data_IF_362868786468
#
_entry.id   IF_362868786468
#
_cell.length_a   1.000
_cell.length_b   1.000
_cell.length_c   1.000
_cell.angle_alpha   90.00
_cell.angle_beta   90.00
_cell.angle_gamma   90.00
#
_symmetry.space_group_name_H-M   'P 1'
#
loop_
_entity.id
_entity.type
_entity.pdbx_description
1 polymer ?
#
# COMPACT_ATOMS: atom_id res chain seq x y z
N UNK A 1 26.14 22.34 18.94
CA UNK A 1 25.73 22.91 17.61
C UNK A 1 24.50 24.16 18.48
N UNK A 2 24.76 24.89 19.01
CA UNK A 2 24.00 26.12 19.80
C UNK A 2 22.24 25.37 20.37
N UNK A 3 21.85 25.01 19.56
CA UNK A 3 20.54 24.28 20.20
C UNK A 3 19.36 25.09 20.00
N UNK A 4 18.79 25.45 21.25
CA UNK A 4 17.52 26.44 20.78
C UNK A 4 18.65 27.67 20.91
N UNK A 5 20.18 27.82 21.25
CA UNK A 5 20.56 29.42 21.28
C UNK A 5 21.00 29.46 20.09
N UNK A 6 20.69 28.80 19.23
CA UNK A 6 21.68 28.86 17.91
C UNK A 6 20.71 30.03 16.58
N UNK A 7 21.60 31.06 15.87
CA UNK A 7 20.83 32.04 15.24
C UNK A 7 20.09 31.34 14.27
N UNK A 8 18.24 32.25 14.49
CA UNK A 8 16.89 32.06 13.73
C UNK A 8 17.13 31.87 12.46
N UNK A 9 18.19 32.17 11.61
CA UNK A 9 18.12 31.72 10.03
C UNK A 9 19.20 30.60 9.79
N UNK A 10 20.01 29.94 10.82
CA UNK A 10 20.52 29.19 10.70
C UNK A 10 19.63 27.84 11.24
N UNK A 11 19.05 28.01 11.99
CA UNK A 11 18.42 26.98 13.13
C UNK A 11 17.25 26.78 11.51
N UNK A 12 16.54 27.84 11.41
CA UNK A 12 15.80 27.40 9.87
C UNK A 12 16.33 26.72 9.13
N UNK A 13 18.12 26.90 8.27
CA UNK A 13 17.83 26.34 7.28
C UNK A 13 18.34 24.79 7.28
N UNK A 14 18.89 24.52 9.22
CA UNK A 14 19.28 23.52 9.05
C UNK A 14 17.90 22.27 8.99
N UNK A 15 16.67 22.83 9.98
CA UNK A 15 15.58 22.57 9.98
C UNK A 15 14.45 21.89 8.78
N UNK A 16 15.06 23.08 7.71
CA UNK A 16 14.76 22.49 6.32
C UNK A 16 15.34 21.49 5.61
N UNK A 17 16.83 21.67 5.86
CA UNK A 17 17.97 20.53 5.62
C UNK A 17 16.77 18.66 5.95
N UNK A 18 17.00 18.95 7.48
CA UNK A 18 16.23 17.53 8.04
C UNK A 18 15.08 17.71 7.63
N UNK A 19 14.39 17.90 7.59
CA UNK A 19 13.04 17.80 6.00
C UNK A 19 13.12 17.44 5.25
N UNK A 20 14.30 17.66 4.26
CA UNK A 20 14.60 17.59 3.11
C UNK A 20 14.98 15.74 2.91
N UNK A 21 15.73 15.85 4.03
CA UNK A 21 16.64 14.05 4.30
C UNK A 21 15.54 13.33 4.65
N UNK A 22 14.59 13.46 5.81
CA UNK A 22 13.68 12.92 6.08
C UNK A 22 12.91 12.49 4.85
N UNK A 23 12.33 13.23 4.27
CA UNK A 23 11.62 13.21 2.40
C UNK A 23 12.58 11.94 1.94
N UNK A 24 14.00 12.18 1.58
CA UNK A 24 14.72 11.30 0.63
C UNK A 24 14.68 9.70 1.36
N UNK A 25 14.68 9.71 3.20
CA UNK A 25 14.72 8.51 3.71
C UNK A 25 13.33 7.98 3.66
N UNK A 26 12.05 8.69 3.32
CA UNK A 26 10.70 8.20 3.31
C UNK A 26 10.77 7.68 1.87
N UNK A 27 11.18 8.59 0.56
CA UNK A 27 11.37 7.78 -0.80
C UNK A 27 12.22 6.31 -1.02
N UNK A 28 13.14 6.66 -0.36
CA UNK A 28 14.55 5.40 -0.35
C UNK A 28 13.80 4.07 0.25
N UNK A 29 12.85 4.37 1.41
CA UNK A 29 12.39 3.28 2.09
C UNK A 29 11.28 2.60 1.33
N UNK A 30 10.23 4.02 0.50
CA UNK A 30 9.51 2.82 -0.38
C UNK A 30 9.68 2.49 -1.34
N UNK A 31 11.01 2.68 -1.75
CA UNK A 31 11.48 2.15 -3.45
C UNK A 31 11.89 0.78 -2.80
N UNK A 32 12.48 0.20 -2.18
CA UNK A 32 13.14 -0.93 -1.26
C UNK A 32 11.55 -1.80 -0.90
N UNK A 33 11.02 -1.00 -0.41
CA UNK A 33 9.58 -1.85 -0.45
C UNK A 33 8.97 -2.54 -1.17
N UNK A 34 8.67 -1.37 -2.64
CA UNK A 34 8.65 -1.89 -3.55
C UNK A 34 8.87 -2.99 -4.30
N UNK A 35 10.55 -3.35 -4.24
CA UNK A 35 11.13 -4.20 -4.25
C UNK A 35 10.51 -5.60 -4.01
N UNK A 36 9.56 -5.68 -2.71
CA UNK A 36 9.43 -7.38 -2.09
C UNK A 36 8.32 -7.01 -2.23
N UNK A 37 7.41 -6.05 -2.70
CA UNK A 37 5.50 -6.59 -3.35
C UNK A 37 5.38 -7.61 -3.83
N UNK A 38 6.30 -7.94 -4.61
CA UNK A 38 5.96 -9.50 -5.58
C UNK A 38 5.94 -10.77 -4.53
N UNK A 39 6.88 -10.39 -3.98
CA UNK A 39 7.05 -11.72 -2.87
C UNK A 39 5.75 -11.69 -1.69
N UNK A 40 5.51 -10.32 -1.41
CA UNK A 40 4.42 -10.41 -0.09
C UNK A 40 3.10 -10.80 -1.39
N UNK A 41 2.93 -10.37 -2.77
CA UNK A 41 1.79 -10.96 -3.39
C UNK A 41 1.32 -12.92 -3.23
N UNK A 42 3.19 -13.46 -3.61
CA UNK A 42 3.02 -15.00 -3.70
C UNK A 42 2.29 -15.02 -1.84
N UNK A 43 3.09 -14.60 -1.10
CA UNK A 43 2.47 -14.70 0.01
C UNK A 43 0.99 -14.82 0.74
N UNK A 44 0.31 -13.44 0.52
CA UNK A 44 -1.07 -13.03 -0.03
C UNK A 44 -1.81 -14.06 -0.63
N UNK A 45 -1.67 -14.42 -1.69
CA UNK A 45 -1.90 -15.61 -2.63
C UNK A 45 -2.33 -16.96 -1.91
N UNK A 46 -1.05 -17.47 -1.08
CA UNK A 46 -1.10 -18.63 -0.24
C UNK A 46 -2.33 -18.67 0.71
N UNK A 47 -1.78 -16.95 1.16
CA UNK A 47 -2.84 -16.87 2.46
C UNK A 47 -4.33 -16.97 2.25
N UNK A 48 -4.69 -16.17 1.24
CA UNK A 48 -6.40 -16.66 0.36
C UNK A 48 -6.46 -18.02 -0.16
N UNK A 49 -5.54 -19.04 -0.32
CA UNK A 49 -6.38 -20.24 -0.77
C UNK A 49 -6.50 -20.74 0.52
N UNK A 50 -5.62 -20.72 1.68
CA UNK A 50 -6.08 -21.51 3.30
C UNK A 50 -7.28 -20.85 3.22
N UNK A 51 -7.28 -19.37 3.30
CA UNK A 51 -8.69 -18.84 3.78
C UNK A 51 -9.97 -19.20 3.32
N UNK A 52 -9.71 -19.47 2.31
CA UNK A 52 -10.80 -20.29 1.39
C UNK A 52 -11.24 -21.45 1.41
N UNK A 53 -10.18 -22.06 2.30
CA UNK A 53 -10.61 -23.45 2.69
C UNK A 53 -11.57 -23.72 3.95
N UNK A 54 -11.43 -22.64 4.89
CA UNK A 54 -12.25 -22.36 6.22
C UNK A 54 -13.48 -22.39 5.52
N UNK A 55 -14.36 -23.41 5.63
CA UNK A 55 -15.65 -24.24 5.73
C UNK A 55 -15.98 -24.46 6.86
N UNK A 56 -17.51 -23.39 7.25
CA UNK A 56 -18.10 -24.68 8.40
C UNK A 56 -19.70 -22.88 9.03
N UNK A 57 -20.69 -23.79 9.82
CA UNK A 57 -21.49 -23.43 10.64
C UNK A 57 -20.07 -22.42 11.90
N UNK A 58 -20.29 -21.41 12.49
CA UNK A 58 -19.19 -21.15 13.23
C UNK A 58 -18.69 -22.06 14.48
N UNK A 59 -17.49 -21.99 13.45
CA UNK A 59 -16.23 -23.09 14.23
C UNK A 59 -16.06 -22.46 15.82
N UNK A 60 -16.66 -23.64 16.86
CA UNK A 60 -15.89 -23.16 18.44
C UNK A 60 -14.70 -22.43 17.92
N UNK A 61 -14.61 -21.54 19.35
CA UNK A 61 -13.54 -20.23 19.15
C UNK A 61 -11.97 -20.95 19.73
N UNK A 62 -11.69 -22.45 20.05
CA UNK A 62 -10.93 -23.27 20.44
C UNK A 62 -10.41 -23.09 19.38
N UNK A 63 -11.12 -23.77 18.02
CA UNK A 63 -10.29 -24.50 16.86
C UNK A 63 -10.22 -23.39 15.66
N UNK A 64 -11.02 -22.41 15.65
CA UNK A 64 -10.63 -21.13 15.39
C UNK A 64 -9.31 -20.27 15.33
N UNK A 65 -8.57 -20.55 16.89
CA UNK A 65 -7.19 -19.66 16.95
C UNK A 65 -6.55 -20.70 15.83
N UNK A 66 -6.51 -21.94 15.67
CA UNK A 66 -5.19 -22.81 15.15
C UNK A 66 -5.47 -22.42 13.49
N UNK A 67 -6.92 -22.22 12.91
CA UNK A 67 -7.03 -21.77 11.57
C UNK A 67 -6.93 -20.46 11.36
N UNK A 68 -6.92 -19.24 12.24
CA UNK A 68 -6.31 -17.92 12.09
C UNK A 68 -4.92 -18.16 12.24
N UNK A 69 -3.79 -19.21 12.38
CA UNK A 69 -2.47 -19.02 12.65
C UNK A 69 -1.95 -19.65 11.37
N UNK A 70 -3.20 -20.91 10.76
CA UNK A 70 -2.69 -21.15 9.88
C UNK A 70 -2.61 -20.96 8.40
N UNK A 71 -3.41 -19.56 8.34
CA UNK A 71 -3.97 -18.22 7.45
C UNK A 71 -2.97 -17.93 7.36
N UNK A 72 -2.75 -16.93 9.01
CA UNK A 72 -1.42 -15.72 9.17
C UNK A 72 -0.07 -16.65 8.96
N UNK A 73 0.49 -18.09 8.70
CA UNK A 73 1.86 -18.74 8.23
C UNK A 73 2.68 -18.26 7.58
N UNK A 74 1.93 -18.52 6.24
CA UNK A 74 2.94 -17.87 4.89
C UNK A 74 3.15 -16.14 4.99
N UNK A 75 2.34 -15.77 5.46
CA UNK A 75 3.03 -14.09 5.86
C UNK A 75 4.31 -14.35 6.90
N UNK A 76 3.64 -14.73 7.87
CA UNK A 76 4.53 -14.55 9.24
C UNK A 76 5.68 -15.25 8.58
N UNK A 77 6.12 -16.62 8.32
CA UNK A 77 7.68 -16.73 7.90
C UNK A 77 8.23 -15.82 6.73
N UNK A 78 7.42 -14.90 6.00
CA UNK A 78 8.41 -14.27 5.03
C UNK A 78 8.88 -12.94 5.77
N UNK A 79 8.16 -12.33 7.03
CA UNK A 79 8.37 -11.25 7.48
C UNK A 79 9.00 -11.54 9.01
N UNK A 80 9.25 -12.82 9.18
CA UNK A 80 9.73 -12.89 10.42
C UNK A 80 11.53 -12.90 10.05
N UNK A 81 12.32 -13.45 9.49
CA UNK A 81 13.15 -13.86 8.89
C UNK A 81 13.41 -12.29 8.48
N UNK A 82 12.86 -11.81 7.22
CA UNK A 82 13.23 -9.85 7.30
C UNK A 82 13.08 -8.94 8.04
N UNK A 83 12.41 -8.84 9.10
CA UNK A 83 12.78 -7.94 10.24
C UNK A 83 13.40 -7.92 10.64
N UNK A 84 13.87 -9.67 11.32
CA UNK A 84 14.90 -9.93 12.10
C UNK A 84 16.61 -9.19 11.70
N UNK A 85 16.34 -9.55 10.45
CA UNK A 85 17.99 -8.96 9.50
C UNK A 85 17.59 -7.19 9.93
N UNK A 86 15.98 -7.02 9.36
CA UNK A 86 15.94 -5.50 9.15
C UNK A 86 16.42 -4.73 10.66
N UNK A 87 16.13 -5.05 11.96
CA UNK A 87 16.12 -5.07 13.25
C UNK A 87 17.75 -4.93 13.52
N UNK A 88 18.14 -5.73 12.78
CA UNK A 88 19.81 -5.85 13.06
C UNK A 88 20.66 -4.91 12.64
N UNK A 89 20.59 -5.01 11.28
CA UNK A 89 20.82 -4.15 9.92
C UNK A 89 20.80 -2.71 9.91
N UNK A 90 19.65 -2.20 10.22
CA UNK A 90 19.32 -0.90 10.53
C UNK A 90 19.28 0.16 11.63
N UNK A 91 19.89 1.16 11.47
CA UNK A 91 19.46 2.31 12.29
C UNK A 91 18.32 2.71 12.82
N UNK A 92 17.75 2.97 13.79
CA UNK A 92 16.81 3.61 14.51
C UNK A 92 15.77 3.83 13.36
N UNK A 93 15.96 5.07 12.81
CA UNK A 93 15.34 6.17 12.24
C UNK A 93 15.41 5.12 10.68
N UNK A 94 15.76 4.65 10.12
CA UNK A 94 15.81 4.06 8.47
C UNK A 94 14.74 2.62 9.47
N UNK A 95 15.13 2.06 10.16
CA UNK A 95 14.11 1.10 10.73
C UNK A 95 12.61 1.60 10.78
N UNK A 96 12.20 2.61 10.97
CA UNK A 96 11.06 3.26 11.30
C UNK A 96 10.09 3.60 10.02
N UNK A 97 11.05 4.05 8.90
CA UNK A 97 10.32 4.15 7.98
C UNK A 97 10.29 3.22 7.10
N UNK A 98 10.98 1.69 6.82
CA UNK A 98 11.03 0.96 6.62
C UNK A 98 9.64 0.27 6.73
N UNK A 99 9.59 -0.16 7.87
CA UNK A 99 8.39 -0.97 8.67
C UNK A 99 7.54 -0.22 8.39
N UNK A 100 7.11 1.09 7.96
CA UNK A 100 5.92 2.03 8.00
C UNK A 100 5.29 1.73 6.76
N UNK A 101 6.79 1.60 5.52
CA UNK A 101 6.19 1.43 4.28
C UNK A 101 5.77 -0.26 4.00
N UNK A 102 6.82 -0.82 4.92
CA UNK A 102 6.12 -2.73 4.24
C UNK A 102 5.33 -2.87 4.86
N UNK A 103 4.44 -2.02 6.09
CA UNK A 103 3.27 -2.22 6.51
C UNK A 103 2.15 -1.96 5.66
N UNK A 104 2.61 -0.77 5.10
CA UNK A 104 1.53 -0.26 4.04
C UNK A 104 1.29 -1.08 2.67
N UNK A 105 2.43 -1.78 2.44
CA UNK A 105 2.69 -2.47 1.29
C UNK A 105 1.75 -3.83 1.37
N UNK A 106 2.16 -4.27 2.87
CA UNK A 106 1.54 -5.43 3.10
C UNK A 106 -0.09 -5.63 2.99
N UNK A 107 -0.67 -4.38 4.09
CA UNK A 107 -2.41 -4.11 4.27
C UNK A 107 -2.72 -4.05 3.01
N UNK A 108 -2.08 -2.75 2.16
CA UNK A 108 -2.54 -2.98 0.71
C UNK A 108 -2.58 -4.34 -0.22
N UNK A 109 -1.70 -4.89 -0.11
CA UNK A 109 -1.35 -6.48 -0.75
C UNK A 109 -2.71 -7.22 0.03
N UNK A 110 -2.82 -7.75 0.89
CA UNK A 110 -3.88 -8.20 1.77
C UNK A 110 -5.32 -7.30 1.24
N UNK A 111 -5.58 -6.68 1.03
CA UNK A 111 -6.81 -5.70 0.88
C UNK A 111 -6.99 -5.68 -0.49
N UNK A 112 -6.29 -6.09 -1.47
CA UNK A 112 -6.50 -6.07 -3.18
C UNK A 112 -6.28 -7.79 -3.62
N UNK A 113 -6.28 -8.58 -2.94
CA UNK A 113 -5.76 -9.84 -3.29
C UNK A 113 -6.12 -10.89 -2.10
N UNK A 114 -6.73 -10.39 -0.98
CA UNK A 114 -7.64 -11.14 -0.35
C UNK A 114 -9.48 -10.50 -0.14
N UNK A 115 -9.57 -9.63 -0.06
CA UNK A 115 -10.49 -8.90 0.43
C UNK A 115 -11.08 -8.44 -0.36
N UNK A 116 -10.97 -8.32 -1.60
CA UNK A 116 -11.64 -6.89 -2.81
C UNK A 116 -12.09 -8.36 -3.66
N UNK A 117 -13.58 -8.17 -3.88
CA UNK A 117 -13.91 -8.70 -5.02
C UNK A 117 -13.11 -8.81 -6.48
N UNK A 118 -12.80 -9.43 -7.37
CA UNK A 118 -11.92 -9.48 -8.64
C UNK A 118 -12.86 -8.18 -9.55
N UNK A 119 -12.44 -7.31 -9.93
CA UNK A 119 -12.89 -5.92 -10.52
C UNK A 119 -12.29 -6.32 -11.83
N UNK A 120 -11.80 -6.78 -12.53
CA UNK A 120 -11.72 -7.71 -13.54
C UNK A 120 -13.00 -7.83 -14.54
N UNK A 121 -13.97 -8.89 -13.81
CA UNK A 121 -15.32 -9.45 -14.14
C UNK A 121 -15.82 -8.83 -14.13
N UNK A 122 -16.58 -7.52 -14.98
CA UNK A 122 -17.93 -6.97 -15.02
C UNK A 122 -19.36 -8.26 -14.68
N UNK A 123 -18.93 -9.00 -14.75
CA UNK A 123 -19.97 -10.31 -14.67
C UNK A 123 -20.07 -10.70 -13.23
N UNK A 124 -19.09 -10.60 -12.26
CA UNK A 124 -19.06 -10.76 -10.74
C UNK A 124 -20.23 -9.13 -10.51
N UNK A 125 -19.67 -8.56 -10.85
CA UNK A 125 -20.39 -6.97 -10.28
C UNK A 125 -21.29 -7.15 -10.26
N UNK A 126 -22.27 -8.01 -11.07
CA UNK A 126 -23.50 -8.29 -11.15
C UNK A 126 -24.38 -9.11 -10.09
N UNK A 127 -23.65 -9.86 -9.40
CA UNK A 127 -24.12 -10.68 -8.34
C UNK A 127 -23.55 -10.33 -6.99
N UNK A 128 -23.45 -9.22 -6.84
CA UNK A 128 -23.47 -8.35 -5.54
C UNK A 128 -24.58 -7.71 -5.32
N UNK A 129 -25.11 -7.93 -3.81
CA UNK A 129 -25.70 -7.04 -3.32
C UNK A 129 -25.82 -5.78 -3.50
N UNK A 130 -26.51 -5.17 -4.20
CA UNK A 130 -26.22 -3.34 -4.06
C UNK A 130 -24.98 -3.36 -5.46
N UNK A 131 -24.70 -4.09 -6.38
CA UNK A 131 -24.43 -4.00 -7.48
C UNK A 131 -24.40 -2.82 -8.42
N UNK A 132 -25.81 -2.14 -8.70
CA UNK A 132 -26.09 -1.35 -9.55
C UNK A 132 -25.52 0.06 -8.62
N UNK A 133 -25.42 0.25 -7.72
CA UNK A 133 -24.98 1.25 -7.27
C UNK A 133 -22.79 1.76 -7.22
N UNK A 134 -22.60 0.21 -7.26
CA UNK A 134 -21.67 0.48 -7.50
C UNK A 134 -20.77 0.24 -8.87
N UNK A 135 -21.62 -0.46 -9.58
CA UNK A 135 -21.41 -0.11 -11.21
C UNK A 135 -21.79 1.28 -11.90
N UNK A 136 -23.10 2.37 -11.17
CA UNK A 136 -23.30 3.24 -11.61
C UNK A 136 -21.88 4.28 -11.15
N UNK A 137 -21.81 4.35 -9.73
CA UNK A 137 -20.76 4.95 -9.20
C UNK A 137 -19.36 4.65 -10.07
N UNK A 138 -19.13 3.24 -10.66
CA UNK A 138 -18.02 2.93 -11.66
C UNK A 138 -17.85 3.59 -12.92
N UNK A 139 -19.33 3.58 -13.22
CA UNK A 139 -19.47 4.13 -15.00
C UNK A 139 -19.31 5.85 -14.38
N UNK A 140 -19.42 6.81 -13.56
CA UNK A 140 -18.99 8.12 -12.86
C UNK A 140 -17.87 8.41 -13.21
N UNK A 141 -17.21 7.48 -12.42
CA UNK A 141 -15.98 7.57 -12.47
C UNK A 141 -14.90 7.58 -13.66
N UNK A 142 -15.77 6.62 -14.50
CA UNK A 142 -14.80 6.32 -15.70
C UNK A 142 -15.12 7.27 -17.05
N UNK A 143 -16.04 7.99 -16.84
CA UNK A 143 -16.78 9.14 -17.45
C UNK A 143 -15.55 10.24 -16.95
N UNK A 144 -15.85 10.74 -15.50
CA UNK A 144 -15.20 11.63 -15.30
C UNK A 144 -13.56 11.44 -15.82
N UNK A 145 -12.96 10.49 -15.29
CA UNK A 145 -11.61 10.04 -16.00
C UNK A 145 -11.49 10.33 -17.00
N UNK A 146 -12.20 9.97 -18.25
CA UNK A 146 -12.22 10.50 -19.59
C UNK A 146 -12.71 11.98 -19.48
N UNK A 147 -12.84 12.48 -19.17
CA UNK A 147 -13.08 13.72 -19.37
C UNK A 147 -11.75 14.81 -18.73
N UNK A 148 -11.43 14.33 -17.74
CA UNK A 148 -10.29 14.78 -17.26
C UNK A 148 -8.56 14.37 -18.18
N UNK A 149 -8.41 13.51 -18.85
CA UNK A 149 -7.92 13.05 -19.83
C UNK A 149 -8.20 13.71 -21.13
N UNK A 150 -9.17 13.86 -21.13
CA UNK A 150 -10.05 15.00 -22.42
C UNK A 150 -9.35 16.62 -22.03
N UNK A 151 -9.88 16.91 -21.08
CA UNK A 151 -9.10 18.13 -20.67
C UNK A 151 -7.35 18.52 -20.33
N UNK A 152 -6.87 17.40 -19.83
CA UNK A 152 -5.14 17.35 -20.69
C UNK A 152 -4.97 17.64 -21.92
N UNK A 153 -5.35 16.36 -22.48
CA UNK A 153 -5.09 17.05 -23.73
C UNK A 153 -4.80 18.36 -24.66
N UNK A 154 -6.44 18.52 -24.02
CA UNK A 154 -6.39 19.98 -24.40
C UNK A 154 -5.58 20.94 -24.35
N UNK A 155 -5.47 21.12 -22.48
CA UNK A 155 -4.70 21.85 -22.28
C UNK A 155 -2.92 21.58 -23.08
N UNK A 156 -2.28 20.72 -23.40
CA UNK A 156 -1.30 20.53 -24.14
C UNK A 156 -1.29 20.87 -25.18
N UNK A 157 -2.20 20.67 -25.92
CA UNK A 157 -2.41 21.20 -27.34
C UNK A 157 -2.83 23.12 -27.29
N UNK A 158 -2.99 23.52 -26.27
CA UNK A 158 -3.28 25.10 -26.00
C UNK A 158 -1.61 25.70 -25.51
N UNK A 159 -0.82 24.66 -24.71
CA UNK A 159 0.75 25.30 -24.58
C UNK A 159 1.51 25.14 -25.92
N UNK A 160 0.99 23.80 -26.67
CA UNK A 160 2.10 24.26 -28.16
C UNK A 160 1.80 25.42 -28.94
N UNK A 161 -0.04 25.54 -28.85
CA UNK A 161 -0.19 26.22 -30.06
C UNK A 161 0.14 28.21 -29.61
N UNK A 162 1.14 28.04 -28.48
CA UNK A 162 0.47 29.81 -27.89
C UNK A 162 2.43 29.82 -28.00
N UNK A 163 3.80 29.27 -28.63
CA UNK A 163 4.75 29.02 -28.78
C UNK A 163 4.96 28.97 -30.34
N UNK A 164 4.16 29.40 -31.48
CA UNK A 164 4.24 29.57 -32.72
C UNK A 164 3.67 30.58 -33.49
#
# INVERSE_FOLDING_TARGET
MGGPNLDPTANTVLNNLQKKLNAVLNKLSGQFVESLVPNIHVQMNKLGVILSKIKGPQLPKSQLVGEVDSVLEPLMELLEDKLQDYASQCEKTVLKYLLKELWRATITSMEKLVVLPPLDNKAILKQIPNAEVFCDMTKLMSTHLKEVKNISSVKEMMVNKSFD
#
